data_IF_747643970128
#
_entry.id   IF_747643970128
#
_cell.length_a   1.000
_cell.length_b   1.000
_cell.length_c   1.000
_cell.angle_alpha   90.00
_cell.angle_beta   90.00
_cell.angle_gamma   90.00
#
_symmetry.space_group_name_H-M   'P 1'
#
loop_
_entity.id
_entity.type
_entity.pdbx_description
1 polymer ?
#
# COMPACT_ATOMS: atom_id res chain seq x y z
N UNK A 1 -20.94 10.24 -4.12
CA UNK A 1 -19.74 9.07 -3.84
C UNK A 1 -19.43 9.70 -2.07
N UNK A 2 -18.91 8.70 -1.38
CA UNK A 2 -18.17 8.98 -0.45
C UNK A 2 -16.85 10.20 -0.49
N UNK A 3 -16.68 10.78 0.26
CA UNK A 3 -15.16 11.60 0.33
C UNK A 3 -14.21 10.70 -0.19
N UNK A 4 -13.00 10.85 -0.91
CA UNK A 4 -11.87 10.47 -0.98
C UNK A 4 -11.49 10.40 0.38
N UNK A 5 -10.61 9.60 0.81
CA UNK A 5 -10.24 9.08 2.23
C UNK A 5 -8.97 9.82 2.59
N UNK A 6 -8.91 10.65 3.64
CA UNK A 6 -8.12 11.92 4.07
C UNK A 6 -6.76 11.25 4.56
N UNK A 7 -5.57 11.55 3.47
CA UNK A 7 -4.23 10.59 4.36
C UNK A 7 -3.67 11.84 4.68
N UNK A 8 -2.75 12.10 6.03
CA UNK A 8 -2.37 12.94 7.04
C UNK A 8 -0.44 12.42 6.79
N UNK A 9 0.49 12.98 6.11
CA UNK A 9 1.62 13.48 5.76
C UNK A 9 2.35 14.10 6.83
N UNK A 10 3.44 13.13 7.76
CA UNK A 10 3.85 13.92 8.96
C UNK A 10 5.22 13.82 8.42
N UNK A 11 6.23 14.44 7.73
CA UNK A 11 7.29 14.97 7.91
C UNK A 11 8.43 16.47 8.16
N UNK A 12 9.01 16.37 9.09
CA UNK A 12 9.57 17.68 9.41
C UNK A 12 10.31 18.31 7.77
N UNK A 13 10.43 17.80 6.72
CA UNK A 13 11.39 18.08 5.48
C UNK A 13 9.59 18.36 4.22
N UNK A 14 9.69 19.58 4.25
CA UNK A 14 8.48 20.56 3.34
C UNK A 14 8.76 19.69 1.83
N UNK A 15 9.83 19.33 1.27
CA UNK A 15 10.10 18.66 0.19
C UNK A 15 9.55 17.21 0.47
N UNK A 16 9.63 16.42 1.18
CA UNK A 16 9.00 15.05 1.25
C UNK A 16 7.54 15.51 0.90
N UNK A 17 6.84 16.18 2.30
CA UNK A 17 5.67 16.29 2.23
C UNK A 17 4.74 16.66 0.59
N UNK A 18 5.59 17.59 -0.01
CA UNK A 18 5.21 18.09 -1.02
C UNK A 18 5.26 16.58 -2.38
N UNK A 19 6.18 15.66 -2.26
CA UNK A 19 6.52 14.79 -3.21
C UNK A 19 5.37 13.96 -2.68
N UNK A 20 5.14 13.41 -1.72
CA UNK A 20 4.05 12.75 -1.16
C UNK A 20 2.41 13.13 -1.22
N UNK A 21 2.11 14.76 -0.98
CA UNK A 21 1.48 15.30 -1.16
C UNK A 21 0.90 15.02 -3.22
N UNK A 22 1.79 15.22 -4.00
CA UNK A 22 1.66 15.16 -5.53
C UNK A 22 1.37 14.09 -5.51
N UNK A 23 2.15 12.97 -5.24
CA UNK A 23 1.84 11.04 -5.55
C UNK A 23 0.35 11.13 -5.04
N UNK A 24 -0.34 11.26 -4.16
CA UNK A 24 -1.58 11.28 -3.23
C UNK A 24 -2.69 12.29 -3.65
N UNK A 25 -1.99 12.93 -4.26
CA UNK A 25 -3.78 13.80 -4.05
C UNK A 25 -4.40 13.58 -5.47
N UNK A 26 -4.39 12.58 -6.23
CA UNK A 26 -5.46 12.28 -6.97
C UNK A 26 -6.45 11.34 -6.60
N UNK A 27 -5.95 10.59 -5.64
CA UNK A 27 -6.63 9.86 -5.19
C UNK A 27 -7.47 9.98 -3.23
N UNK A 28 -6.29 10.62 -3.02
CA UNK A 28 -7.13 10.97 -2.03
C UNK A 28 -6.57 12.41 -1.18
N UNK A 29 -7.36 12.72 -0.26
CA UNK A 29 -7.35 14.26 0.34
C UNK A 29 -6.33 14.36 1.31
N UNK A 30 -5.78 15.18 0.79
CA UNK A 30 -4.21 15.00 1.43
C UNK A 30 -4.00 16.04 2.21
N UNK A 31 -3.59 15.93 3.33
CA UNK A 31 -3.10 17.25 4.78
C UNK A 31 -1.27 16.70 4.54
N UNK A 32 -1.09 17.68 5.12
CA UNK A 32 0.38 17.73 5.73
C UNK A 32 0.46 18.51 6.35
N UNK A 33 1.46 18.06 7.49
CA UNK A 33 2.23 18.76 9.11
C UNK A 33 3.70 18.45 8.81
N UNK A 34 4.21 19.39 9.25
CA UNK A 34 5.98 19.95 9.53
C UNK A 34 6.36 19.47 11.25
N UNK A 35 5.11 19.11 11.54
CA UNK A 35 5.50 18.76 13.47
C UNK A 35 4.29 17.88 13.81
N UNK A 36 4.21 17.25 15.03
CA UNK A 36 3.65 16.59 15.69
C UNK A 36 2.56 17.55 16.61
N UNK A 37 2.60 18.69 16.59
CA UNK A 37 1.74 20.36 17.06
C UNK A 37 0.77 20.34 15.64
N UNK A 38 1.33 20.45 14.61
CA UNK A 38 0.36 20.44 13.59
C UNK A 38 -0.27 19.55 13.06
N UNK A 39 0.28 18.30 13.56
CA UNK A 39 -0.34 16.83 13.41
C UNK A 39 -1.56 16.62 13.84
N UNK A 40 -1.26 17.04 15.23
CA UNK A 40 -2.65 16.85 16.49
C UNK A 40 -3.76 17.88 16.21
N UNK A 41 -3.47 19.06 15.18
CA UNK A 41 -4.47 20.15 14.58
C UNK A 41 -5.16 19.87 14.01
N UNK A 42 -4.58 19.11 12.81
CA UNK A 42 -4.84 18.21 11.42
C UNK A 42 -6.24 17.18 11.95
N UNK A 43 -5.48 16.14 12.63
CA UNK A 43 -6.46 15.00 13.35
C UNK A 43 -7.79 15.44 14.47
N UNK A 44 -7.13 16.75 14.89
CA UNK A 44 -8.68 17.33 15.67
C UNK A 44 -9.59 17.62 14.26
N UNK A 45 -9.35 18.65 13.95
CA UNK A 45 -10.28 18.85 12.14
C UNK A 45 -10.82 17.92 11.37
N UNK A 46 -9.97 17.14 10.96
CA UNK A 46 -9.75 16.10 10.04
C UNK A 46 -10.10 14.58 10.26
N UNK A 47 -11.35 14.03 9.88
CA UNK A 47 -11.12 12.26 10.42
C UNK A 47 -10.14 12.22 9.57
N UNK A 48 -8.77 12.14 9.35
CA UNK A 48 -7.80 11.42 8.81
C UNK A 48 -8.20 9.60 8.85
N UNK A 49 -7.86 9.27 8.63
CA UNK A 49 -7.78 7.61 8.25
C UNK A 49 -6.67 7.19 8.04
N UNK A 50 -5.55 7.95 7.58
CA UNK A 50 -4.34 7.44 7.43
C UNK A 50 -3.43 8.32 7.94
N UNK A 51 -1.98 7.94 8.83
CA UNK A 51 -1.01 8.79 9.37
C UNK A 51 0.16 8.42 8.92
N UNK A 52 1.24 8.89 7.68
CA UNK A 52 1.93 8.45 7.47
C UNK A 52 3.25 9.11 7.83
N UNK A 53 4.44 8.86 8.32
CA UNK A 53 5.04 9.70 9.57
C UNK A 53 6.46 8.98 8.63
N UNK A 54 7.42 10.39 8.56
CA UNK A 54 8.82 10.01 9.04
C UNK A 54 9.44 8.96 10.47
N UNK A 55 10.05 8.15 10.35
CA UNK A 55 10.64 7.26 11.47
C UNK A 55 11.33 8.33 12.22
N UNK A 56 12.17 9.31 11.98
CA UNK A 56 13.30 10.58 12.63
C UNK A 56 12.48 11.75 11.95
N UNK A 57 11.96 12.34 13.20
CA UNK A 57 11.83 13.73 13.31
C UNK A 57 12.75 14.30 14.34
N UNK A 58 13.05 15.36 14.27
CA UNK A 58 13.54 16.20 15.56
C UNK A 58 12.67 16.47 17.25
N UNK A 59 11.85 16.36 17.05
CA UNK A 59 10.97 16.69 18.30
C UNK A 59 10.76 15.07 19.62
N UNK A 60 10.12 14.50 18.52
CA UNK A 60 9.63 13.22 18.31
C UNK A 60 9.56 11.98 17.56
N UNK A 61 10.25 10.74 17.71
CA UNK A 61 10.48 9.90 16.90
C UNK A 61 8.84 9.80 16.15
N UNK A 62 8.79 8.95 14.96
CA UNK A 62 7.88 8.90 14.51
C UNK A 62 6.94 7.43 14.93
N UNK A 63 8.01 6.47 15.09
CA UNK A 63 7.46 5.92 16.35
C UNK A 63 6.40 5.76 17.31
N UNK A 64 6.95 6.82 18.82
CA UNK A 64 6.58 7.54 19.69
C UNK A 64 5.43 8.17 19.60
N UNK A 65 5.40 9.00 18.06
CA UNK A 65 3.98 9.77 17.79
C UNK A 65 2.71 9.04 17.44
N UNK A 66 3.12 7.51 16.19
CA UNK A 66 2.46 6.52 16.34
C UNK A 66 1.73 5.80 17.39
N UNK A 67 2.11 5.76 18.60
CA UNK A 67 1.49 5.03 20.13
C UNK A 67 0.81 6.00 20.46
N UNK A 68 1.32 7.14 20.43
CA UNK A 68 0.03 8.26 20.81
C UNK A 68 -1.43 7.95 20.21
N UNK A 69 -1.25 8.04 18.54
CA UNK A 69 -2.12 8.18 17.43
C UNK A 69 -3.07 7.08 18.04
N UNK A 70 -2.37 5.68 18.13
CA UNK A 70 -3.16 4.47 18.45
C UNK A 70 -4.15 4.56 19.65
N UNK A 71 -3.67 5.43 20.75
CA UNK A 71 -4.33 5.79 22.26
C UNK A 71 -5.34 6.74 22.35
N UNK A 72 -5.07 7.75 21.13
CA UNK A 72 -6.23 8.64 20.69
C UNK A 72 -7.50 9.27 19.59
N UNK A 73 -6.28 8.02 18.54
CA UNK A 73 -7.37 7.71 17.57
C UNK A 73 -7.36 6.18 16.88
N UNK A 74 -8.42 5.77 17.68
CA UNK A 74 -7.76 3.50 17.29
C UNK A 74 -7.66 3.69 16.16
N UNK A 75 -8.80 3.94 15.42
CA UNK A 75 -9.45 3.65 13.29
C UNK A 75 -8.22 4.21 12.85
N UNK A 76 -7.58 5.05 13.05
CA UNK A 76 -6.77 5.59 12.07
C UNK A 76 -5.69 4.72 11.57
N UNK A 77 -4.97 4.57 10.34
CA UNK A 77 -4.51 3.81 10.34
C UNK A 77 -2.82 4.23 10.20
N UNK A 78 -1.87 3.33 11.03
CA UNK A 78 -0.85 4.34 11.05
C UNK A 78 0.45 3.80 10.10
N UNK A 79 1.34 4.67 9.56
CA UNK A 79 2.41 4.07 8.67
C UNK A 79 3.56 4.73 8.88
N UNK A 80 4.22 3.65 9.39
CA UNK A 80 5.70 5.23 9.02
C UNK A 80 6.81 4.23 7.79
N UNK A 81 7.12 5.46 6.98
CA UNK A 81 7.77 5.65 6.32
C UNK A 81 9.55 5.64 6.09
N UNK A 82 10.18 4.74 5.93
CA UNK A 82 11.64 4.86 5.69
C UNK A 82 12.46 5.42 4.56
N UNK A 83 12.90 6.16 4.26
CA UNK A 83 13.83 6.61 2.34
C UNK A 83 12.86 6.58 1.90
N UNK A 84 13.65 7.78 0.76
CA UNK A 84 12.55 7.98 -0.65
C UNK A 84 13.25 7.18 -1.63
N UNK A 85 12.48 6.19 -1.92
CA UNK A 85 12.50 5.44 -3.33
C UNK A 85 11.56 5.37 -3.51
N UNK A 86 10.99 6.28 -4.93
CA UNK A 86 10.30 6.85 -5.64
C UNK A 86 9.11 5.52 -6.05
N UNK A 87 9.36 4.35 -6.25
CA UNK A 87 8.49 3.33 -6.96
C UNK A 87 8.04 2.14 -6.25
N UNK A 88 6.92 2.15 -5.90
CA UNK A 88 6.21 1.25 -5.54
C UNK A 88 5.62 1.38 -4.19
N UNK A 89 5.61 2.94 -3.62
CA UNK A 89 5.02 2.71 -2.38
C UNK A 89 3.82 3.54 -1.96
N UNK A 90 2.82 3.90 -3.25
CA UNK A 90 1.90 4.29 -3.30
C UNK A 90 0.91 2.83 -3.28
N UNK A 91 1.62 1.69 -4.13
CA UNK A 91 0.42 0.89 -4.42
C UNK A 91 0.51 -0.07 -2.82
N UNK A 92 1.61 0.21 -2.20
CA UNK A 92 1.72 -0.60 -1.21
C UNK A 92 0.48 0.02 -0.11
N UNK A 93 0.90 1.57 0.04
CA UNK A 93 -0.14 2.26 1.26
C UNK A 93 -1.62 2.08 0.75
N UNK A 94 -2.08 1.84 -0.58
CA UNK A 94 -3.52 1.92 -1.06
C UNK A 94 -3.10 0.34 -0.96
N UNK A 95 -3.01 -1.16 -1.03
CA UNK A 95 -3.23 -2.05 -0.23
C UNK A 95 -3.20 -1.96 1.15
N UNK A 96 -3.01 -1.28 2.08
CA UNK A 96 -2.50 -0.88 3.36
C UNK A 96 -3.74 -0.68 3.90
N UNK A 97 -4.38 0.83 2.98
CA UNK A 97 -5.35 1.65 3.07
C UNK A 97 -6.75 0.10 3.10
N UNK A 98 -6.96 -0.59 2.07
CA UNK A 98 -7.87 -1.42 1.48
C UNK A 98 -7.74 -2.79 2.47
N UNK A 99 -6.64 -2.78 3.36
CA UNK A 99 -7.12 -3.91 4.12
C UNK A 99 -6.99 -3.74 5.40
N UNK A 100 -6.90 -2.48 5.94
CA UNK A 100 -7.77 -2.43 7.17
C UNK A 100 -9.14 -2.14 6.99
N UNK A 101 -9.13 -1.19 5.95
CA UNK A 101 -10.59 -0.56 5.57
C UNK A 101 -11.49 -2.60 5.67
N UNK A 102 -11.12 -3.16 5.27
CA UNK A 102 -11.91 -4.35 5.20
C UNK A 102 -11.92 -5.02 6.70
N UNK A 103 -10.62 -4.84 7.63
CA UNK A 103 -11.02 -5.62 8.39
C UNK A 103 -11.92 -5.09 9.56
N UNK A 104 -11.99 -3.48 9.42
CA UNK A 104 -12.66 -2.92 10.15
C UNK A 104 -14.26 -3.42 9.91
N UNK A 105 -14.90 -3.45 8.32
CA UNK A 105 -15.82 -3.82 7.99
C UNK A 105 -15.85 -5.55 8.15
N UNK A 106 -14.94 -6.11 8.84
CA UNK A 106 -15.35 -7.52 9.08
C UNK A 106 -15.61 -8.28 7.53
N UNK A 107 -14.79 -7.66 6.48
CA UNK A 107 -14.75 -8.55 5.41
C UNK A 107 -12.92 -9.11 4.94
N UNK A 108 -12.93 -10.02 4.19
CA UNK A 108 -11.74 -10.97 3.83
C UNK A 108 -11.85 -11.53 2.84
N UNK A 109 -12.17 -10.60 1.62
CA UNK A 109 -11.91 -10.83 -0.01
C UNK A 109 -10.75 -10.24 -0.35
N UNK A 110 -10.51 -11.20 -1.30
CA UNK A 110 -9.23 -10.75 -2.56
C UNK A 110 -9.62 -9.91 -3.77
N UNK A 111 -9.02 -8.20 -3.42
CA UNK A 111 -9.25 -8.01 -4.74
C UNK A 111 -8.46 -7.32 -5.64
N UNK A 112 -8.01 -6.79 -6.94
CA UNK A 112 -7.22 -6.56 -7.36
C UNK A 112 -7.07 -4.85 -7.34
N UNK A 113 -5.67 -4.85 -6.78
CA UNK A 113 -5.53 -2.85 -6.26
C UNK A 113 -4.97 -2.26 -7.68
N UNK A 114 -4.51 -3.14 -8.75
CA UNK A 114 -3.93 -2.75 -9.66
C UNK A 114 -4.70 -2.70 -11.17
N UNK A 115 -5.98 -2.58 -11.22
CA UNK A 115 -6.79 -2.51 -12.36
C UNK A 115 -6.47 -2.01 -13.02
N UNK A 116 -5.84 -0.68 -12.78
CA UNK A 116 -5.03 0.11 -13.92
C UNK A 116 -4.11 -0.45 -15.27
N UNK A 117 -3.53 -1.51 -14.91
CA UNK A 117 -2.37 -2.49 -15.27
C UNK A 117 -2.90 -4.21 -15.65
N UNK A 118 -3.89 -4.20 -14.83
CA UNK A 118 -4.17 -6.14 -14.65
C UNK A 118 -6.05 -6.00 -14.68
N UNK A 119 -6.54 -6.58 -15.93
CA UNK A 119 -7.40 -6.94 -16.25
C UNK A 119 -8.07 -8.32 -15.55
N UNK A 120 -9.23 -8.34 -15.29
CA UNK A 120 -9.54 -10.07 -15.03
C UNK A 120 -9.41 -11.42 -15.99
N UNK A 121 -9.50 -10.50 -17.56
CA UNK A 121 -8.82 -11.55 -18.32
C UNK A 121 -7.67 -11.85 -18.41
N UNK A 122 -6.52 -10.89 -18.02
CA UNK A 122 -5.02 -11.23 -18.31
C UNK A 122 -4.97 -10.65 -19.48
N UNK A 123 -3.57 -10.98 -19.90
CA UNK A 123 -2.90 -10.64 -20.87
C UNK A 123 -3.25 -11.89 -22.12
N UNK A 124 -4.72 -11.75 -22.75
CA UNK A 124 -5.15 -13.30 -24.04
C UNK A 124 -3.93 -13.83 -24.75
N UNK A 125 -3.32 -12.70 -25.22
CA UNK A 125 -2.30 -12.79 -26.24
C UNK A 125 -0.95 -13.33 -25.57
N UNK A 126 -0.58 -13.32 -24.70
CA UNK A 126 0.36 -14.13 -23.94
C UNK A 126 -0.20 -15.42 -23.40
N UNK A 127 -0.95 -15.26 -22.78
CA UNK A 127 -1.56 -16.86 -22.60
C UNK A 127 -1.66 -17.73 -23.86
N UNK A 128 -2.55 -17.33 -24.59
CA UNK A 128 -2.55 -18.02 -26.18
C UNK A 128 -1.38 -18.66 -26.41
N UNK A 129 0.12 -17.82 -26.83
CA UNK A 129 1.06 -17.52 -27.05
C UNK A 129 1.76 -18.73 -26.08
N UNK A 130 1.80 -18.48 -24.68
CA UNK A 130 1.88 -19.88 -23.68
C UNK A 130 1.24 -20.96 -24.09
N UNK A 131 0.43 -21.23 -23.94
CA UNK A 131 -0.28 -22.45 -24.24
C UNK A 131 0.11 -22.88 -25.58
N UNK A 132 0.10 -22.28 -26.49
CA UNK A 132 1.02 -22.98 -27.55
C UNK A 132 2.32 -23.42 -27.97
N UNK A 133 3.14 -22.87 -27.14
CA UNK A 133 5.08 -22.92 -26.92
C UNK A 133 5.11 -23.67 -25.78
N UNK A 134 4.15 -24.18 -25.06
CA UNK A 134 5.14 -24.69 -23.47
C UNK A 134 3.89 -25.87 -23.50
N UNK A 135 3.77 -27.18 -22.72
CA UNK A 135 3.20 -27.97 -22.07
C UNK A 135 3.74 -28.21 -20.55
N UNK A 136 2.41 -28.14 -19.71
CA UNK A 136 2.41 -28.54 -18.45
C UNK A 136 3.51 -30.01 -18.01
N UNK A 137 4.49 -29.93 -17.58
CA UNK A 137 5.22 -31.28 -16.94
C UNK A 137 4.76 -31.97 -16.03
N UNK A 138 4.29 -33.02 -15.69
CA UNK A 138 3.92 -33.70 -14.78
C UNK A 138 4.24 -34.01 -13.35
N UNK A 139 5.42 -33.19 -13.18
CA UNK A 139 6.33 -32.84 -12.04
C UNK A 139 7.45 -32.50 -11.68
N UNK A 140 7.66 -31.25 -11.04
CA UNK A 140 8.64 -30.36 -11.04
C UNK A 140 9.28 -30.08 -9.61
N UNK A 141 10.57 -30.05 -9.27
CA UNK A 141 11.52 -29.99 -8.00
C UNK A 141 11.40 -28.54 -7.74
N UNK A 142 10.93 -28.10 -7.14
CA UNK A 142 11.31 -26.78 -6.31
C UNK A 142 11.88 -26.46 -5.33
N UNK A 143 13.17 -25.81 -5.48
CA UNK A 143 14.21 -25.56 -4.11
C UNK A 143 13.83 -25.14 -2.78
N UNK A 144 13.73 -26.23 -1.84
CA UNK A 144 12.85 -25.84 -1.11
C UNK A 144 12.00 -26.27 -0.67
N UNK A 145 10.74 -26.33 -1.43
CA UNK A 145 9.13 -26.47 -1.26
C UNK A 145 9.07 -28.48 -1.69
N UNK A 146 10.25 -28.83 -2.50
CA UNK A 146 10.08 -30.10 -3.01
C UNK A 146 9.21 -30.46 -4.22
N UNK A 147 8.92 -31.42 -4.56
CA UNK A 147 7.98 -32.12 -5.68
C UNK A 147 6.84 -31.38 -5.48
N UNK A 148 6.41 -30.66 -6.84
CA UNK A 148 4.85 -30.02 -7.36
C UNK A 148 4.44 -30.68 -8.68
N UNK A 149 3.50 -31.28 -8.27
CA UNK A 149 2.97 -31.55 -9.49
C UNK A 149 2.42 -30.60 -10.35
N UNK A 150 2.16 -30.62 -11.48
CA UNK A 150 2.11 -29.68 -12.54
C UNK A 150 2.16 -28.28 -12.54
N UNK A 151 3.25 -27.98 -12.04
CA UNK A 151 3.55 -26.81 -11.57
C UNK A 151 4.91 -26.37 -12.21
N UNK A 152 5.14 -26.83 -13.27
CA UNK A 152 6.39 -26.58 -14.31
C UNK A 152 5.85 -26.27 -16.11
N UNK A 153 6.52 -25.69 -16.54
CA UNK A 153 6.39 -25.61 -17.81
C UNK A 153 7.65 -26.20 -18.47
N UNK A 154 6.85 -27.15 -20.24
CA UNK A 154 8.52 -27.17 -20.70
C UNK A 154 7.72 -26.76 -22.21
N UNK A 155 9.24 -26.56 -23.21
CA UNK A 155 8.69 -26.83 -24.63
C UNK A 155 7.99 -27.78 -25.00
N UNK A 156 6.97 -27.50 -25.93
CA UNK A 156 6.50 -28.77 -26.82
C UNK A 156 7.37 -29.07 -27.83
N UNK A 157 7.44 -30.68 -27.57
CA UNK A 157 8.32 -30.85 -28.96
C UNK A 157 8.00 -31.28 -30.61
#
# INVERSE_FOLDING_TARGET
MPFPPIVLVVDDEIRSQEALRRTLEEDFGVFAASSVVETRTVMEREDAQIVLTDPRMPEVSGAAFLKEVRETWPDTVRIIISGYTQTNQMDVMQAILMLVQRVNEGRAEVENEFMRAVTPAGNRKAQALMQRVFEQRDRFEWRGLGEIPLSALRLRA
#
